data_IF_480933075878
#
_entry.id   IF_480933075878
#
_cell.length_a   1.000
_cell.length_b   1.000
_cell.length_c   1.000
_cell.angle_alpha   90.00
_cell.angle_beta   90.00
_cell.angle_gamma   90.00
#
_symmetry.space_group_name_H-M   'P 1'
#
loop_
_entity.id
_entity.type
_entity.pdbx_description
1 polymer ?
#
# COMPACT_ATOMS: atom_id res chain seq x y z
N UNK A 1 25.37 21.50 13.41
CA UNK A 1 25.68 20.76 13.78
C UNK A 1 24.02 20.33 14.75
N UNK A 2 24.00 21.31 15.87
CA UNK A 2 22.65 21.30 16.24
C UNK A 2 21.32 21.23 15.77
N UNK A 3 21.16 21.93 14.94
CA UNK A 3 20.09 22.02 13.31
C UNK A 3 20.22 20.79 12.65
N UNK A 4 20.80 20.11 12.01
CA UNK A 4 20.99 18.67 11.37
C UNK A 4 20.54 17.47 12.29
N UNK A 5 20.84 17.00 13.24
CA UNK A 5 20.74 16.33 14.09
C UNK A 5 18.91 16.81 14.92
N UNK A 6 18.33 18.11 15.06
CA UNK A 6 17.22 18.29 15.02
C UNK A 6 15.91 17.78 13.92
N UNK A 7 16.71 18.04 12.60
CA UNK A 7 15.82 17.82 11.75
C UNK A 7 15.93 15.95 11.07
N UNK A 8 16.92 15.51 11.46
CA UNK A 8 16.84 14.44 11.50
C UNK A 8 16.44 13.70 12.58
N UNK A 9 15.73 13.53 13.69
CA UNK A 9 15.14 13.81 15.04
C UNK A 9 14.17 13.16 14.84
N UNK A 10 13.54 14.77 14.00
CA UNK A 10 12.11 15.10 13.37
C UNK A 10 11.66 14.01 12.64
N UNK A 11 12.54 13.88 11.55
CA UNK A 11 12.23 12.70 10.02
C UNK A 11 12.18 11.32 11.08
N UNK A 12 12.92 10.95 12.19
CA UNK A 12 12.60 9.84 12.87
C UNK A 12 11.16 9.15 13.42
N UNK A 13 11.26 10.57 13.97
CA UNK A 13 9.36 10.42 14.61
C UNK A 13 8.67 11.04 13.83
N UNK A 14 8.44 11.44 12.63
CA UNK A 14 7.85 11.46 11.17
C UNK A 14 7.32 10.05 10.95
N UNK A 15 8.26 9.48 10.36
CA UNK A 15 8.37 7.74 10.11
C UNK A 15 7.94 7.10 10.87
N UNK A 16 8.29 7.24 12.12
CA UNK A 16 7.81 6.00 12.72
C UNK A 16 6.61 6.20 13.34
N UNK A 17 5.88 7.49 13.20
CA UNK A 17 4.30 7.75 13.25
C UNK A 17 3.57 7.09 11.98
N UNK A 18 4.23 7.33 10.98
CA UNK A 18 3.79 7.23 9.88
C UNK A 18 3.62 5.21 9.25
N UNK A 19 5.06 4.57 10.09
CA UNK A 19 5.32 3.29 9.75
C UNK A 19 5.14 2.73 11.17
N UNK A 20 4.18 2.21 12.31
CA UNK A 20 4.43 1.67 13.63
C UNK A 20 4.52 0.41 13.58
N UNK A 21 4.05 0.02 12.53
CA UNK A 21 4.61 -1.88 12.62
C UNK A 21 5.70 -2.31 11.87
N UNK A 22 6.42 -1.04 10.91
CA UNK A 22 8.11 -1.04 10.69
C UNK A 22 8.75 -0.98 11.66
N UNK A 23 8.57 -0.08 12.47
CA UNK A 23 8.86 0.73 13.74
C UNK A 23 9.32 -0.44 14.79
N UNK A 24 8.37 -0.71 14.78
CA UNK A 24 7.68 -2.06 15.96
C UNK A 24 8.47 -3.28 15.93
N UNK A 25 9.07 -3.56 14.37
CA UNK A 25 10.02 -4.93 14.44
C UNK A 25 10.64 -4.76 13.56
N UNK A 26 11.70 -3.87 14.01
CA UNK A 26 13.08 -2.96 13.75
C UNK A 26 13.28 -2.46 15.20
N UNK A 27 14.38 -2.52 15.81
CA UNK A 27 15.27 -2.66 16.83
C UNK A 27 16.23 -0.99 16.63
N UNK A 28 15.95 -0.23 17.41
CA UNK A 28 16.46 1.50 17.49
C UNK A 28 17.66 1.70 16.82
N UNK A 29 18.60 0.86 16.50
CA UNK A 29 20.14 0.84 15.55
C UNK A 29 19.39 0.98 14.17
N UNK A 30 18.68 -0.38 13.67
CA UNK A 30 18.16 -0.28 12.69
C UNK A 30 17.25 0.03 12.27
N UNK A 31 16.49 0.73 13.03
CA UNK A 31 15.40 1.96 12.39
C UNK A 31 16.15 3.07 11.93
N UNK A 32 17.39 3.81 13.11
CA UNK A 32 17.04 4.97 13.05
C UNK A 32 18.63 5.01 11.67
N UNK A 33 19.20 3.65 11.36
CA UNK A 33 19.86 3.03 10.22
C UNK A 33 19.57 2.82 9.01
N UNK A 34 18.14 2.42 9.16
CA UNK A 34 17.13 3.08 7.44
C UNK A 34 16.62 4.51 7.32
N UNK A 35 16.25 5.15 8.44
CA UNK A 35 16.12 6.33 8.26
C UNK A 35 17.13 7.22 7.94
N UNK A 36 18.31 6.84 8.31
CA UNK A 36 19.99 7.76 8.25
C UNK A 36 20.15 7.25 6.53
N UNK A 37 20.17 6.45 6.35
CA UNK A 37 20.32 5.90 5.03
C UNK A 37 19.71 6.87 4.21
N UNK A 38 17.96 6.78 3.97
CA UNK A 38 16.98 7.75 3.76
C UNK A 38 17.61 8.84 3.17
N UNK A 39 17.39 9.62 4.64
CA UNK A 39 17.84 10.90 4.66
C UNK A 39 19.43 11.23 4.05
N UNK A 40 20.39 10.35 3.72
CA UNK A 40 21.65 10.84 3.36
C UNK A 40 21.88 10.31 1.35
N UNK A 41 20.71 9.11 1.40
CA UNK A 41 21.13 8.79 0.00
C UNK A 41 19.71 9.15 -0.99
N UNK A 42 18.40 9.33 -0.36
CA UNK A 42 17.11 9.66 -1.07
C UNK A 42 17.61 11.21 -1.46
N UNK A 43 17.12 12.00 -2.16
CA UNK A 43 17.04 13.36 -2.38
C UNK A 43 15.40 13.80 -2.57
N UNK A 44 14.97 14.26 -1.42
CA UNK A 44 13.28 14.89 -1.75
C UNK A 44 13.37 15.29 -2.18
N UNK A 45 12.72 15.66 -2.45
CA UNK A 45 12.01 16.33 -3.91
C UNK A 45 10.40 17.69 -3.25
N UNK A 46 10.08 16.95 -2.02
CA UNK A 46 8.89 17.55 -1.63
C UNK A 46 9.39 18.22 -0.08
N UNK A 47 8.90 19.25 -0.46
CA UNK A 47 8.80 20.34 1.34
C UNK A 47 8.22 20.22 2.21
N UNK A 48 7.06 19.12 1.81
CA UNK A 48 5.79 18.95 2.61
C UNK A 48 5.88 17.57 3.31
N UNK A 49 5.65 17.73 4.76
CA UNK A 49 6.01 16.35 5.63
C UNK A 49 5.28 15.28 5.20
N UNK A 50 3.70 15.20 5.05
CA UNK A 50 3.04 14.63 4.47
C UNK A 50 3.65 13.46 4.06
N UNK A 51 4.10 14.09 2.76
CA UNK A 51 4.07 13.46 0.95
C UNK A 51 6.26 12.76 1.25
N UNK A 52 6.83 13.29 2.44
CA UNK A 52 8.15 12.22 2.69
C UNK A 52 7.67 10.95 3.20
N UNK A 53 6.96 10.57 3.96
CA UNK A 53 6.26 9.10 3.74
C UNK A 53 6.38 8.35 2.07
N UNK A 54 5.79 9.21 1.43
CA UNK A 54 5.20 8.75 0.06
C UNK A 54 6.94 8.26 -0.35
N UNK A 55 7.44 9.43 -0.21
CA UNK A 55 9.32 9.48 -1.06
C UNK A 55 9.84 8.25 -0.11
N UNK A 56 9.82 7.94 1.13
CA UNK A 56 10.40 6.86 1.89
C UNK A 56 10.13 5.44 1.29
N UNK A 57 8.60 5.40 0.96
CA UNK A 57 8.05 4.14 0.08
C UNK A 57 8.96 3.59 -1.45
N UNK A 58 8.89 4.60 -2.06
CA UNK A 58 9.97 5.17 -3.44
C UNK A 58 11.10 4.52 -3.39
N UNK A 59 11.97 5.45 -1.75
CA UNK A 59 13.17 4.97 -2.00
C UNK A 59 13.28 3.42 -1.38
N UNK A 60 12.60 2.86 -0.72
CA UNK A 60 12.83 1.68 -0.30
C UNK A 60 12.74 0.44 -1.49
N UNK A 61 11.55 0.86 -2.26
CA UNK A 61 11.62 0.55 -3.79
C UNK A 61 12.79 0.32 -4.96
N UNK A 62 13.34 1.51 -5.10
CA UNK A 62 13.92 1.67 -6.25
C UNK A 62 15.49 2.15 -5.78
N UNK A 63 15.56 2.15 -4.42
CA UNK A 63 16.90 2.99 -4.31
C UNK A 63 17.60 2.01 -3.38
N UNK A 64 17.07 1.28 -2.38
CA UNK A 64 17.62 0.32 -1.09
C UNK A 64 17.62 -0.66 -1.70
N UNK A 65 19.09 -1.29 -1.62
CA UNK A 65 19.48 -2.79 -1.77
C UNK A 65 19.83 -3.21 -0.70
N UNK A 66 19.64 -3.54 0.18
CA UNK A 66 20.42 -4.23 1.69
C UNK A 66 19.56 -5.97 2.42
N UNK A 67 20.47 -6.68 2.06
CA UNK A 67 20.28 -8.55 2.51
C UNK A 67 19.75 -8.00 3.90
N UNK A 68 20.45 -7.55 4.67
CA UNK A 68 19.75 -7.46 5.94
C UNK A 68 18.47 -7.15 6.04
N UNK A 69 17.69 -6.22 5.26
CA UNK A 69 16.50 -6.11 5.28
C UNK A 69 15.46 -6.96 5.32
N UNK A 70 14.36 -7.27 5.81
CA UNK A 70 13.01 -8.29 5.98
C UNK A 70 12.51 -8.52 4.52
N UNK A 71 12.42 -9.35 3.76
CA UNK A 71 11.92 -9.41 2.60
C UNK A 71 10.84 -9.07 2.33
N UNK A 72 9.69 -8.67 3.14
CA UNK A 72 8.46 -8.15 2.69
C UNK A 72 8.24 -6.44 3.66
N UNK A 73 9.59 -6.11 4.08
CA UNK A 73 9.91 -4.52 3.99
C UNK A 73 9.04 -3.48 3.55
N UNK A 74 9.75 -3.68 2.29
CA UNK A 74 8.75 -2.52 1.36
C UNK A 74 7.53 -2.97 0.89
N UNK A 75 6.99 -3.77 0.75
CA UNK A 75 5.28 -4.30 0.87
C UNK A 75 4.64 -4.00 2.17
N UNK A 76 4.76 -4.37 3.65
CA UNK A 76 4.78 -3.50 4.56
C UNK A 76 4.89 -2.00 4.92
N UNK A 77 5.69 -1.46 4.30
CA UNK A 77 5.86 0.39 4.25
C UNK A 77 4.82 0.95 3.51
N UNK A 78 4.89 0.35 2.06
CA UNK A 78 3.96 0.24 1.14
C UNK A 78 2.01 0.32 1.80
N UNK A 79 2.09 -0.95 2.49
CA UNK A 79 0.12 -0.65 2.77
C UNK A 79 0.56 -0.12 4.27
N UNK A 80 1.13 0.51 4.55
CA UNK A 80 0.88 1.53 5.76
C UNK A 80 0.70 2.63 5.57
N UNK A 81 1.86 3.09 4.32
CA UNK A 81 1.57 4.49 3.69
C UNK A 81 0.10 4.57 3.07
N UNK A 82 -0.52 3.34 2.73
CA UNK A 82 -1.21 3.75 1.51
C UNK A 82 -2.65 3.78 2.23
N UNK A 83 -2.80 3.58 4.14
CA UNK A 83 -3.89 3.67 4.61
C UNK A 83 -3.51 5.27 4.87
N UNK A 84 -2.85 5.74 5.10
CA UNK A 84 -2.21 7.29 5.26
C UNK A 84 -2.96 8.24 4.23
N UNK A 85 -2.14 7.87 2.80
CA UNK A 85 -2.42 8.12 1.68
C UNK A 85 -3.83 8.22 1.33
N UNK A 86 -4.55 6.98 1.42
CA UNK A 86 -6.12 7.33 1.11
C UNK A 86 -6.74 8.25 2.23
N UNK A 87 -6.53 8.22 3.57
CA UNK A 87 -7.01 8.87 4.63
C UNK A 87 -6.94 10.69 3.73
N UNK A 88 -6.33 11.01 3.35
CA UNK A 88 -5.87 12.02 2.51
C UNK A 88 -6.46 12.37 1.27
N UNK A 89 -6.66 11.66 0.79
CA UNK A 89 -7.60 11.50 -1.05
C UNK A 89 -8.47 12.86 -0.90
N UNK A 90 -8.16 13.62 -2.01
CA UNK A 90 -9.78 14.73 -2.21
C UNK A 90 -11.09 13.60 -2.31
N UNK A 91 -11.94 14.42 -1.61
CA UNK A 91 -13.17 13.74 -1.57
C UNK A 91 -13.53 13.85 -2.93
N UNK A 92 -14.18 12.65 -3.24
CA UNK A 92 -14.96 12.71 -4.73
C UNK A 92 -16.11 12.66 -4.46
N UNK A 93 -16.66 13.45 -4.88
CA UNK A 93 -18.07 13.36 -4.79
C UNK A 93 -18.95 12.04 -6.32
N UNK A 94 -19.17 10.64 -5.01
CA UNK A 94 -19.30 9.82 -5.09
C UNK A 94 -20.97 9.36 -5.84
N UNK A 95 -21.13 10.54 -6.99
CA UNK A 95 -22.26 10.03 -8.06
C UNK A 95 -22.22 8.59 -8.32
N UNK A 96 -23.59 7.72 -7.95
CA UNK A 96 -23.31 6.21 -8.12
C UNK A 96 -22.85 6.58 -10.26
N UNK A 97 -21.35 6.21 -10.46
CA UNK A 97 -20.95 6.64 -11.37
C UNK A 97 -21.05 4.86 -12.06
N UNK A 98 -21.86 4.86 -12.91
CA UNK A 98 -22.10 3.87 -14.18
C UNK A 98 -21.37 4.09 -15.71
N UNK A 99 -20.43 3.30 -16.57
CA UNK A 99 -19.91 3.13 -17.67
C UNK A 99 -21.11 2.19 -18.08
N UNK A 100 -21.91 2.80 -18.93
CA UNK A 100 -22.76 1.79 -19.44
C UNK A 100 -24.36 1.05 -18.63
N UNK A 101 -24.12 -0.35 -18.36
CA UNK A 101 -24.88 -0.32 -17.24
C UNK A 101 -23.58 -1.16 -16.31
N UNK A 102 -22.35 -1.16 -16.33
CA UNK A 102 -21.12 -1.31 -15.54
C UNK A 102 -21.29 -0.93 -13.97
N UNK A 103 -21.31 -1.24 -13.10
CA UNK A 103 -20.75 -0.47 -11.68
C UNK A 103 -19.65 -0.11 -11.60
N UNK A 104 -18.94 1.17 -11.19
CA UNK A 104 -17.74 1.46 -11.14
C UNK A 104 -17.24 2.10 -10.02
N UNK A 105 -15.68 1.55 -9.28
CA UNK A 105 -15.60 1.27 -8.48
C UNK A 105 -15.14 2.64 -7.84
N UNK A 106 -15.27 3.32 -6.69
CA UNK A 106 -15.15 4.81 -6.40
C UNK A 106 -13.70 4.84 -6.72
N UNK A 107 -12.83 5.82 -6.37
CA UNK A 107 -11.99 6.21 -6.28
C UNK A 107 -11.48 6.05 -5.12
N UNK A 108 -12.13 6.09 -4.07
CA UNK A 108 -11.82 5.76 -2.47
C UNK A 108 -11.49 4.72 -2.02
N UNK A 109 -12.16 3.54 -3.12
CA UNK A 109 -11.07 2.17 -3.09
C UNK A 109 -10.13 1.80 -4.03
N UNK A 110 -8.77 1.25 -3.21
CA UNK A 110 -7.41 1.01 -3.73
C UNK A 110 -7.47 -0.66 -4.05
N UNK A 111 -7.40 -1.08 -4.57
CA UNK A 111 -7.10 -2.27 -4.72
C UNK A 111 -5.38 -2.89 -4.95
N UNK A 112 -5.07 -3.48 -3.71
CA UNK A 112 -3.93 -3.70 -3.09
C UNK A 112 -3.19 -5.35 -3.67
N UNK A 113 -2.39 -5.66 -4.20
CA UNK A 113 -1.81 -7.00 -4.34
C UNK A 113 -0.38 -7.00 -3.57
N UNK A 114 0.14 -7.83 -2.57
CA UNK A 114 1.45 -8.32 -2.02
C UNK A 114 1.66 -9.94 -1.89
N UNK A 115 2.99 -10.38 -1.82
CA UNK A 115 3.55 -11.54 -2.35
C UNK A 115 3.05 -11.93 -0.28
N UNK A 116 3.41 -10.84 0.06
CA UNK A 116 3.63 -10.94 1.86
C UNK A 116 2.14 -10.63 2.34
N UNK A 117 1.47 -11.89 3.92
CA UNK A 117 0.43 -11.22 4.32
C UNK A 117 0.61 -9.95 5.22
N UNK A 118 0.70 -8.75 4.77
CA UNK A 118 1.57 -7.72 4.84
C UNK A 118 0.31 -6.71 6.33
N UNK A 119 -0.86 -6.98 6.59
CA UNK A 119 -1.94 -7.10 7.34
C UNK A 119 -1.65 -8.11 8.41
N UNK A 120 -1.15 -9.10 8.43
CA UNK A 120 -0.82 -9.93 9.53
C UNK A 120 0.99 -9.79 10.31
N UNK A 121 1.51 -9.02 9.74
CA UNK A 121 2.72 -8.44 10.13
C UNK A 121 2.75 -8.13 11.52
N UNK A 122 3.78 -8.46 12.11
CA UNK A 122 4.27 -7.87 13.65
C UNK A 122 5.10 -8.49 14.33
N UNK A 123 5.25 -8.39 15.29
CA UNK A 123 6.20 -8.95 16.39
C UNK A 123 6.28 -10.50 16.36
N UNK A 124 5.27 -10.70 16.63
CA UNK A 124 4.62 -12.23 16.32
C UNK A 124 4.46 -13.25 15.78
N UNK A 125 4.68 -12.48 14.24
CA UNK A 125 4.54 -12.60 12.80
C UNK A 125 5.57 -12.03 11.59
N UNK A 126 6.26 -12.53 11.77
CA UNK A 126 7.88 -12.19 10.27
C UNK A 126 7.55 -13.30 9.64
N UNK A 127 6.91 -13.05 8.79
CA UNK A 127 7.31 -14.39 7.04
C UNK A 127 8.71 -14.14 6.50
N UNK A 128 9.14 -15.19 6.15
CA UNK A 128 10.43 -15.31 5.63
C UNK A 128 10.57 -15.70 4.31
N UNK A 129 9.36 -16.24 3.86
CA UNK A 129 9.26 -16.41 2.12
C UNK A 129 7.23 -15.93 2.18
N UNK A 130 7.18 -15.35 0.81
CA UNK A 130 6.23 -15.18 0.09
C UNK A 130 5.27 -16.45 0.16
N UNK A 131 3.55 -15.78 0.23
CA UNK A 131 2.65 -16.79 0.00
C UNK A 131 2.79 -17.30 -1.14
N UNK A 132 2.55 -18.38 -1.21
CA UNK A 132 1.81 -19.54 -2.76
C UNK A 132 0.95 -18.43 -3.38
N UNK A 133 -0.36 -17.72 -2.49
CA UNK A 133 -0.75 -17.06 -3.30
C UNK A 133 -0.96 -15.48 -3.07
N UNK A 134 -1.30 -14.27 -3.75
CA UNK A 134 -0.96 -12.57 -3.56
C UNK A 134 -2.43 -12.85 -2.31
N UNK A 135 -1.56 -12.35 -1.68
CA UNK A 135 -2.40 -11.65 -0.36
C UNK A 135 -2.63 -10.44 -1.21
N UNK A 136 -4.43 -10.32 -1.35
CA UNK A 136 -5.33 -9.07 -1.95
C UNK A 136 -6.22 -8.78 -1.00
N UNK A 137 -5.97 -7.26 -0.93
CA UNK A 137 -6.76 -6.51 0.05
C UNK A 137 -7.56 -5.26 -0.93
N UNK A 138 -8.43 -5.27 -0.59
CA UNK A 138 -9.38 -3.64 -0.96
C UNK A 138 -9.58 -2.98 0.35
N UNK A 139 -8.60 -1.48 0.32
CA UNK A 139 -8.66 -0.61 1.04
C UNK A 139 -9.42 0.51 0.47
N UNK A 140 -10.65 0.90 1.42
CA UNK A 140 -10.92 1.60 0.91
C UNK A 140 -11.81 3.09 2.22
N UNK A 141 -11.95 4.24 1.82
CA UNK A 141 -13.04 5.22 2.95
C UNK A 141 -13.91 5.12 2.68
N UNK A 142 -14.55 4.64 3.84
CA UNK A 142 -16.30 4.75 4.64
C UNK A 142 -16.67 6.85 4.46
N UNK A 143 -17.78 6.36 4.83
CA UNK A 143 -18.72 8.24 4.87
C UNK A 143 -18.30 8.62 5.81
N UNK A 144 -17.90 8.08 6.71
CA UNK A 144 -17.13 8.13 8.08
C UNK A 144 -15.85 8.86 7.99
N UNK A 145 -15.15 8.74 7.50
CA UNK A 145 -13.36 9.39 6.46
C UNK A 145 -12.71 7.83 7.09
N UNK A 146 -13.26 6.94 7.94
CA UNK A 146 -12.56 5.62 8.21
C UNK A 146 -12.32 4.70 6.81
N UNK A 147 -10.55 4.67 7.62
CA UNK A 147 -9.87 3.27 6.15
C UNK A 147 -9.96 2.43 6.97
N UNK A 148 -11.30 1.22 6.17
CA UNK A 148 -11.25 -0.14 5.90
C UNK A 148 -10.14 -0.64 4.75
N UNK A 149 -9.88 -2.22 5.26
CA UNK A 149 -9.26 -2.96 4.68
C UNK A 149 -10.30 -4.42 4.91
N UNK A 150 -10.41 -5.18 3.53
CA UNK A 150 -10.84 -6.40 3.47
C UNK A 150 -9.85 -7.12 2.72
N UNK A 151 -9.71 -7.88 3.29
CA UNK A 151 -8.99 -9.51 2.41
C UNK A 151 -9.71 -10.18 1.67
N UNK A 152 -9.98 -10.03 -0.01
CA UNK A 152 -10.56 -10.41 -0.93
C UNK A 152 -9.49 -12.00 -1.54
N UNK A 153 -10.47 -12.75 -1.78
CA UNK A 153 -10.24 -13.88 -2.37
C UNK A 153 -9.64 -13.52 -4.06
N UNK A 154 -8.97 -14.33 -4.28
CA UNK A 154 -8.06 -13.65 -6.27
C UNK A 154 -9.45 -13.29 -7.23
N UNK A 155 -10.73 -14.51 -6.96
CA UNK A 155 -11.87 -14.22 -8.06
C UNK A 155 -12.54 -13.07 -7.76
N UNK A 156 -12.39 -12.99 -6.73
CA UNK A 156 -13.82 -11.19 -6.40
C UNK A 156 -12.42 -10.24 -6.41
N UNK A 157 -11.53 -10.22 -6.63
CA UNK A 157 -10.39 -9.56 -6.80
C UNK A 157 -10.29 -9.00 -8.46
N UNK A 158 -10.24 -10.40 -9.07
CA UNK A 158 -10.09 -10.35 -10.66
C UNK A 158 -11.44 -9.46 -11.15
N UNK A 159 -12.60 -10.29 -10.58
CA UNK A 159 -14.07 -9.69 -10.56
C UNK A 159 -13.53 -7.81 -11.17
N UNK A 160 -13.19 -7.29 -9.60
CA UNK A 160 -13.27 -5.84 -9.48
C UNK A 160 -12.03 -5.46 -10.12
N UNK A 161 -10.90 -6.10 -11.00
CA UNK A 161 -10.25 -5.47 -11.93
C UNK A 161 -10.84 -5.32 -12.83
N UNK A 162 -11.54 -6.30 -13.04
CA UNK A 162 -12.44 -6.32 -14.80
C UNK A 162 -13.78 -5.10 -14.45
N UNK A 163 -14.01 -5.22 -13.52
CA UNK A 163 -15.02 -3.68 -13.44
C UNK A 163 -14.27 -2.00 -13.73
N UNK A 164 -13.07 -2.64 -13.49
CA UNK A 164 -12.08 -1.03 -13.39
C UNK A 164 -11.70 -0.96 -15.05
N UNK A 165 -12.24 -1.99 -15.83
CA UNK A 165 -11.22 -2.11 -17.09
C UNK A 165 -12.74 -1.12 -18.42
N UNK A 166 -12.01 -0.13 -18.63
CA UNK A 166 -13.02 0.93 -19.39
C UNK A 166 -13.64 0.12 -20.85
N UNK A 167 -12.77 -0.72 -21.89
CA UNK A 167 -12.88 -1.55 -22.87
C UNK A 167 -14.39 -2.18 -22.35
N UNK A 168 -14.60 -3.08 -20.93
CA UNK A 168 -16.05 -3.87 -20.71
C UNK A 168 -16.72 -2.63 -20.07
N UNK A 169 -17.57 -2.71 -21.36
CA UNK A 169 -18.69 -1.61 -20.83
C UNK A 169 -20.19 -2.06 -20.18
N UNK A 170 -20.25 -3.40 -19.80
CA UNK A 170 -21.45 -4.20 -19.68
C UNK A 170 -20.72 -5.46 -18.81
N UNK A 171 -22.02 -5.38 -17.58
CA UNK A 171 -21.97 -6.71 -16.49
C UNK A 171 -22.18 -7.97 -17.23
N UNK A 172 -22.33 -8.37 -18.36
CA UNK A 172 -22.06 -9.37 -19.31
C UNK A 172 -20.97 -9.99 -19.47
N UNK A 173 -20.28 -8.93 -20.48
CA UNK A 173 -18.93 -8.76 -20.78
C UNK A 173 -17.87 -9.06 -19.53
N UNK A 174 -18.22 -8.30 -18.35
CA UNK A 174 -17.21 -8.60 -17.32
C UNK A 174 -17.34 -10.11 -16.92
N UNK A 175 -18.49 -10.42 -16.88
CA UNK A 175 -18.79 -11.84 -16.49
C UNK A 175 -18.39 -13.24 -17.29
N UNK A 176 -18.68 -13.37 -18.65
CA UNK A 176 -18.01 -13.83 -19.82
C UNK A 176 -16.69 -13.55 -19.44
N UNK A 177 -16.15 -12.65 -19.27
CA UNK A 177 -14.41 -12.45 -19.49
C UNK A 177 -14.04 -13.60 -18.16
N UNK A 178 -14.56 -13.41 -17.01
CA UNK A 178 -14.27 -13.79 -15.67
C UNK A 178 -14.26 -15.57 -15.70
N UNK A 179 -15.23 -16.17 -16.70
CA UNK A 179 -15.48 -17.10 -16.26
C UNK A 179 -14.91 -17.70 -17.44
N UNK A 180 -14.34 -17.41 -18.68
CA UNK A 180 -13.02 -17.29 -19.54
C UNK A 180 -11.76 -18.08 -19.00
N UNK A 181 -11.58 -16.47 -17.95
CA UNK A 181 -10.27 -16.82 -17.63
C UNK A 181 -9.89 -17.91 -16.45
N UNK A 182 -11.38 -18.14 -15.90
CA UNK A 182 -11.39 -19.15 -14.57
C UNK A 182 -11.36 -20.68 -15.52
N UNK A 183 -11.78 -20.95 -16.29
CA UNK A 183 -12.09 -21.79 -17.34
C UNK A 183 -10.33 -22.53 -17.72
N UNK A 184 -9.69 -21.01 -17.96
CA UNK A 184 -7.94 -21.88 -18.17
C UNK A 184 -7.38 -22.20 -17.25
N UNK A 185 -7.70 -21.80 -16.08
CA UNK A 185 -6.54 -21.97 -14.71
C UNK A 185 -7.20 -23.19 -14.75
N UNK A 186 -7.66 -24.03 -14.91
CA UNK A 186 -8.05 -25.42 -14.02
C UNK A 186 -7.67 -26.64 -15.19
#
# INVERSE_FOLDING_TARGET
>A
QVYRDLFFNNMVQLLASTFPVVRSILDDVKWRGLVRDFYTLHRCETPLFPWIAGEFVDYLFNERDNSSDFPFLQELAHYEWSEIALRHEADCAVEIARVGDKPVLSPLCWMLSYHYPVHRIGKDFLPQQASELPTCLLMYRNQEDDVKFVESNPATFRLLQLLMDDELRSVEAVADKLACEMQQAD
#
